data_IF_768601435940
#
_entry.id   IF_768601435940
#
_cell.length_a   1.000
_cell.length_b   1.000
_cell.length_c   1.000
_cell.angle_alpha   90.00
_cell.angle_beta   90.00
_cell.angle_gamma   90.00
#
_symmetry.space_group_name_H-M   'P 1'
#
loop_
_entity.id
_entity.type
_entity.pdbx_description
1 polymer ?
#
# COMPACT_ATOMS: atom_id res chain seq x y z
N UNK A 1 -35.55 -28.83 -10.80
CA UNK A 1 -34.49 -28.42 -10.42
C UNK A 1 -33.75 -27.34 -10.38
N UNK A 2 -34.62 -26.01 -9.56
CA UNK A 2 -33.88 -24.98 -9.59
C UNK A 2 -32.69 -24.65 -8.97
N UNK A 3 -31.58 -24.73 -9.94
CA UNK A 3 -30.48 -23.96 -9.26
C UNK A 3 -30.41 -22.69 -8.86
N UNK A 4 -30.17 -22.71 -7.79
CA UNK A 4 -30.38 -21.44 -6.84
C UNK A 4 -29.18 -20.65 -7.37
N UNK A 5 -29.25 -19.51 -7.96
CA UNK A 5 -28.19 -18.44 -8.11
C UNK A 5 -27.91 -18.14 -7.01
N UNK A 6 -27.16 -18.18 -5.97
CA UNK A 6 -26.40 -16.98 -5.03
C UNK A 6 -25.44 -16.83 -5.57
N UNK A 7 -25.93 -15.39 -5.39
CA UNK A 7 -25.60 -13.90 -5.92
C UNK A 7 -24.38 -14.61 -5.21
N UNK A 8 -23.48 -14.42 -6.20
CA UNK A 8 -21.74 -14.50 -5.68
C UNK A 8 -21.70 -12.94 -5.37
N UNK A 9 -22.40 -12.31 -4.13
CA UNK A 9 -22.09 -10.98 -3.56
C UNK A 9 -20.71 -10.26 -4.12
N UNK A 10 -20.45 -9.94 -5.13
CA UNK A 10 -19.17 -9.08 -5.43
C UNK A 10 -18.54 -8.67 -4.21
N UNK A 11 -17.40 -10.09 -3.93
CA UNK A 11 -16.59 -9.63 -2.87
C UNK A 11 -16.09 -8.30 -2.48
N UNK A 12 -16.62 -7.46 -1.61
CA UNK A 12 -15.92 -6.02 -1.37
C UNK A 12 -14.07 -5.88 -1.78
N UNK A 13 -14.31 -4.57 -1.50
CA UNK A 13 -12.68 -3.81 -1.44
C UNK A 13 -11.85 -3.47 -0.39
N UNK A 14 -11.02 -4.00 0.11
CA UNK A 14 -10.38 -3.43 1.87
C UNK A 14 -9.41 -2.40 1.08
N UNK A 15 -9.34 -1.41 2.24
CA UNK A 15 -7.63 -1.33 2.05
C UNK A 15 -7.19 -1.34 3.75
N UNK A 16 -5.81 -1.66 4.13
CA UNK A 16 -5.49 -1.13 5.23
C UNK A 16 -4.15 -0.01 5.31
N UNK A 17 -4.31 0.34 6.52
CA UNK A 17 -3.35 1.57 7.04
C UNK A 17 -2.71 1.54 8.29
N UNK A 18 -1.50 0.78 8.57
CA UNK A 18 -0.67 1.37 9.91
C UNK A 18 0.19 2.41 9.91
N UNK A 19 0.17 3.31 10.96
CA UNK A 19 1.23 4.49 11.36
C UNK A 19 1.61 3.73 12.55
N UNK A 20 2.74 4.42 12.80
CA UNK A 20 3.57 4.38 14.00
C UNK A 20 4.69 5.53 13.88
N UNK A 21 4.99 6.50 14.75
CA UNK A 21 3.78 6.81 16.22
C UNK A 21 2.24 6.99 15.40
N UNK A 22 1.60 7.69 16.72
CA UNK A 22 -0.11 8.32 16.14
C UNK A 22 0.47 9.51 14.98
N UNK A 23 -0.05 9.65 13.96
CA UNK A 23 -0.05 10.39 12.59
C UNK A 23 -1.17 10.65 12.20
N UNK A 24 -2.52 11.85 12.88
CA UNK A 24 -3.22 12.04 11.81
C UNK A 24 -3.62 12.78 10.63
N UNK A 25 -2.49 13.16 10.32
CA UNK A 25 -2.46 13.72 8.97
C UNK A 25 -2.09 13.11 7.72
N UNK A 26 -0.80 12.23 8.32
CA UNK A 26 -0.36 11.34 7.42
C UNK A 26 -1.26 10.82 6.31
N UNK A 27 -1.98 9.99 7.82
CA UNK A 27 -3.15 8.99 7.50
C UNK A 27 -4.24 9.18 6.27
N UNK A 28 -4.73 10.44 6.70
CA UNK A 28 -5.87 11.47 5.58
C UNK A 28 -5.14 11.19 4.62
N UNK A 29 -4.08 11.73 4.00
CA UNK A 29 -3.36 11.52 2.81
C UNK A 29 -3.25 9.95 2.35
N UNK A 30 -3.07 9.08 3.10
CA UNK A 30 -2.85 7.94 2.72
C UNK A 30 -4.02 7.07 2.20
N UNK A 31 -5.36 7.94 3.33
CA UNK A 31 -6.35 7.26 2.86
C UNK A 31 -6.88 7.57 1.23
N UNK A 32 -6.80 8.46 1.08
CA UNK A 32 -6.97 9.69 -0.12
C UNK A 32 -6.03 8.56 -1.43
N UNK A 33 -4.97 8.11 -1.16
CA UNK A 33 -4.27 7.30 -2.08
C UNK A 33 -4.67 6.07 -2.46
N UNK A 34 -5.25 5.26 -0.97
CA UNK A 34 -6.07 4.34 -1.80
C UNK A 34 -7.68 4.25 -2.36
N UNK A 35 -7.93 5.43 -1.99
CA UNK A 35 -9.15 5.50 -2.42
C UNK A 35 -9.20 5.89 -4.09
N UNK A 36 -8.22 6.57 -4.55
CA UNK A 36 -8.02 7.56 -5.99
C UNK A 36 -7.44 6.25 -6.16
N UNK A 37 -6.47 5.35 -5.66
CA UNK A 37 -5.93 4.40 -6.45
C UNK A 37 -7.11 3.18 -6.85
N UNK A 38 -7.84 2.88 -6.29
CA UNK A 38 -9.65 2.04 -6.22
C UNK A 38 -10.34 2.44 -7.02
N UNK A 39 -10.49 3.78 -7.40
CA UNK A 39 -11.16 4.84 -8.61
C UNK A 39 -10.27 4.38 -10.07
N UNK A 40 -8.51 4.86 -9.95
CA UNK A 40 -7.79 3.92 -10.88
C UNK A 40 -8.27 2.99 -11.46
N UNK A 41 -8.47 1.91 -10.88
CA UNK A 41 -8.18 0.31 -11.56
C UNK A 41 -9.94 0.00 -11.88
N UNK A 42 -10.56 0.86 -11.55
CA UNK A 42 -12.75 0.94 -11.81
C UNK A 42 -12.51 -0.16 -10.51
N UNK A 43 -12.24 0.13 -9.49
CA UNK A 43 -12.85 -0.57 -8.20
C UNK A 43 -13.74 0.10 -7.32
N UNK A 44 -14.94 -0.63 -6.71
CA UNK A 44 -15.60 0.04 -5.72
C UNK A 44 -15.04 1.01 -4.56
N UNK A 45 -15.12 2.06 -3.72
CA UNK A 45 -14.43 2.41 -2.87
C UNK A 45 -14.48 1.44 -1.49
N UNK A 46 -13.11 1.52 -1.06
CA UNK A 46 -12.48 0.63 -0.05
C UNK A 46 -12.90 0.78 1.15
N UNK A 47 -12.94 0.03 1.84
CA UNK A 47 -13.57 -0.45 3.41
C UNK A 47 -12.03 -0.20 4.23
N UNK A 48 -11.80 0.74 4.83
CA UNK A 48 -10.83 1.40 5.10
C UNK A 48 -10.72 0.93 6.93
N UNK A 49 -9.28 -0.25 6.74
CA UNK A 49 -9.10 -0.81 8.47
C UNK A 49 -8.16 0.24 8.55
N UNK A 50 -7.73 0.50 9.77
CA UNK A 50 -6.47 1.01 9.95
C UNK A 50 -6.15 0.55 11.51
N UNK A 51 -5.25 0.65 12.26
CA UNK A 51 -3.98 0.22 13.18
C UNK A 51 -3.34 2.10 13.47
N UNK A 52 -3.84 3.00 14.10
CA UNK A 52 -2.98 4.12 13.86
C UNK A 52 -2.18 4.45 15.34
N UNK A 53 -1.20 4.47 15.42
CA UNK A 53 -0.21 4.78 16.78
C UNK A 53 -0.14 3.12 17.25
N UNK A 54 -0.16 2.81 16.63
CA UNK A 54 0.36 1.01 17.05
C UNK A 54 1.63 0.34 16.71
N UNK A 55 2.60 0.38 17.73
CA UNK A 55 4.12 -0.43 17.26
C UNK A 55 3.63 -1.94 17.12
N UNK A 56 4.73 -2.27 16.66
CA UNK A 56 5.32 -3.85 16.29
C UNK A 56 6.32 -4.30 17.10
N UNK A 57 6.40 -4.85 17.66
CA UNK A 57 5.11 -5.95 17.85
C UNK A 57 4.67 -6.08 19.07
N UNK A 58 3.15 -5.74 18.58
CA UNK A 58 1.89 -5.89 19.57
C UNK A 58 0.64 -5.92 18.41
N UNK A 59 -0.21 -6.03 19.75
CA UNK A 59 -1.78 -6.52 19.06
C UNK A 59 -2.04 -5.29 18.02
N UNK A 60 -2.53 -5.98 17.12
CA UNK A 60 -2.87 -4.74 15.04
C UNK A 60 -4.37 -5.70 15.52
N UNK A 61 -5.48 -4.69 16.40
CA UNK A 61 -7.14 -4.80 16.42
C UNK A 61 -7.49 -4.87 14.88
N UNK A 62 -6.92 -3.79 14.24
CA UNK A 62 -7.74 -3.56 12.63
C UNK A 62 -6.97 -4.44 11.95
N UNK A 63 -5.90 -5.13 12.04
CA UNK A 63 -5.32 -5.97 10.97
C UNK A 63 -6.06 -7.36 11.42
N UNK A 64 -6.66 -7.83 12.87
CA UNK A 64 -7.06 -8.86 12.87
C UNK A 64 -8.66 -9.33 12.53
N UNK A 65 -9.28 -7.99 12.71
CA UNK A 65 -10.64 -7.75 12.33
C UNK A 65 -10.67 -8.06 10.61
N UNK A 66 -9.45 -7.21 10.10
CA UNK A 66 -9.55 -7.20 8.32
C UNK A 66 -9.04 -8.88 8.02
N UNK A 67 -7.83 -9.75 8.73
CA UNK A 67 -8.08 -11.27 8.31
C UNK A 67 -8.91 -12.06 8.73
N UNK A 68 -10.29 -11.54 9.93
CA UNK A 68 -11.51 -12.30 9.84
C UNK A 68 -12.44 -11.92 8.77
N UNK A 69 -12.41 -11.20 8.44
CA UNK A 69 -13.43 -10.70 7.23
C UNK A 69 -12.95 -11.00 5.80
N UNK A 70 -11.44 -11.30 5.36
CA UNK A 70 -11.07 -11.70 4.08
C UNK A 70 -11.26 -13.07 4.46
N UNK A 71 -10.96 -13.91 5.97
CA UNK A 71 -11.18 -15.25 6.13
C UNK A 71 -12.57 -15.91 5.53
N UNK A 72 -13.38 -14.59 5.80
CA UNK A 72 -15.15 -15.49 5.07
C UNK A 72 -15.39 -14.58 4.06
N UNK A 73 -14.59 -14.51 3.37
CA UNK A 73 -14.74 -14.03 1.88
C UNK A 73 -14.82 -12.90 1.42
N UNK A 74 -15.40 -11.67 2.80
CA UNK A 74 -16.35 -10.70 2.54
C UNK A 74 -15.19 -9.64 1.78
N UNK A 75 -14.59 -9.82 1.61
CA UNK A 75 -12.99 -9.03 0.44
C UNK A 75 -12.61 -9.30 -0.40
N UNK A 76 -12.67 -9.60 -1.21
CA UNK A 76 -11.47 -10.01 -2.94
C UNK A 76 -10.84 -9.24 -3.27
N UNK A 77 -10.30 -8.33 -2.54
CA UNK A 77 -9.33 -7.18 -2.74
C UNK A 77 -8.89 -6.80 -1.50
N UNK A 78 -7.63 -6.52 -1.48
CA UNK A 78 -7.19 -5.82 -0.38
C UNK A 78 -5.73 -4.26 -0.98
N UNK A 79 -6.08 -3.25 -1.01
CA UNK A 79 -5.25 -2.47 -1.14
C UNK A 79 -4.02 -2.09 0.34
N UNK A 80 -3.27 -1.71 0.04
CA UNK A 80 -2.00 -1.26 0.90
C UNK A 80 -1.09 -0.70 0.29
N UNK A 81 -0.36 0.26 1.05
CA UNK A 81 0.32 1.37 0.30
C UNK A 81 1.78 0.73 0.50
N UNK A 82 2.05 -0.68 1.08
CA UNK A 82 3.42 -1.45 0.71
C UNK A 82 3.17 -2.82 2.18
N UNK A 83 4.03 -3.58 1.55
CA UNK A 83 4.00 -4.77 2.70
C UNK A 83 4.25 -4.71 4.02
N UNK A 84 5.41 -3.55 4.35
CA UNK A 84 5.49 -2.83 5.69
C UNK A 84 4.33 -2.54 6.72
N UNK A 85 2.98 -2.38 5.90
CA UNK A 85 2.25 -2.02 6.55
C UNK A 85 1.63 -3.18 7.88
N UNK A 86 2.22 -4.03 7.46
CA UNK A 86 1.65 -5.80 8.43
C UNK A 86 3.09 -5.48 9.36
N UNK A 87 4.02 -5.54 9.29
CA UNK A 87 5.26 -5.80 9.95
C UNK A 87 6.52 -4.75 9.38
N UNK A 88 7.59 -4.38 10.70
CA UNK A 88 8.68 -3.59 9.98
C UNK A 88 9.63 -5.15 9.65
N UNK A 89 9.14 -6.28 9.77
CA UNK A 89 10.41 -7.21 9.68
C UNK A 89 9.68 -8.00 8.12
N UNK A 90 10.23 -7.62 7.03
CA UNK A 90 10.03 -8.51 5.46
C UNK A 90 9.12 -10.03 5.97
N UNK A 91 9.74 -10.75 6.30
CA UNK A 91 9.25 -12.11 6.52
C UNK A 91 7.99 -12.22 7.09
N UNK A 92 7.76 -11.68 8.28
CA UNK A 92 6.97 -11.57 9.01
C UNK A 92 5.49 -10.37 8.22
N UNK A 93 5.41 -9.93 7.57
CA UNK A 93 4.72 -8.81 6.19
C UNK A 93 4.62 -9.44 5.04
N UNK A 94 5.28 -11.02 4.99
CA UNK A 94 5.30 -11.69 3.31
C UNK A 94 4.43 -12.98 3.86
N UNK A 95 5.14 -13.38 4.97
CA UNK A 95 3.33 -14.93 5.98
C UNK A 95 2.42 -13.83 6.29
N UNK A 96 1.63 -12.60 6.33
CA UNK A 96 0.82 -12.06 6.56
C UNK A 96 0.39 -12.02 5.09
N UNK A 97 0.94 -11.23 4.42
CA UNK A 97 0.84 -11.40 2.60
C UNK A 97 -0.40 -12.93 1.99
N UNK A 98 0.97 -14.14 2.20
CA UNK A 98 0.46 -15.18 2.30
C UNK A 98 -0.62 -15.40 2.87
N UNK A 99 -0.69 -15.24 3.70
CA UNK A 99 -1.91 -15.61 4.83
C UNK A 99 -3.18 -14.77 3.79
N UNK A 100 -3.16 -13.74 3.42
CA UNK A 100 -4.19 -12.81 2.67
C UNK A 100 -4.64 -14.09 1.94
N UNK A 101 -3.28 -13.75 0.45
CA UNK A 101 -4.07 -14.40 -0.82
C UNK A 101 -4.30 -15.92 -0.55
N UNK A 102 -3.86 -16.82 0.47
CA UNK A 102 -4.72 -18.02 0.58
C UNK A 102 -6.07 -18.35 0.86
N UNK A 103 -6.59 -17.05 1.73
CA UNK A 103 -7.97 -17.02 1.76
C UNK A 103 -8.72 -16.66 0.52
N UNK A 104 -7.81 -16.40 -0.72
CA UNK A 104 -8.32 -15.88 -2.36
C UNK A 104 -8.86 -14.51 -2.08
N UNK A 105 -8.11 -13.88 -1.62
CA UNK A 105 -8.23 -12.37 -1.46
C UNK A 105 -6.60 -11.73 -1.95
N UNK A 106 -6.96 -10.70 -3.41
CA UNK A 106 -6.04 -10.45 -4.02
C UNK A 106 -4.87 -9.13 -3.33
N UNK A 107 -3.91 -9.04 -3.28
CA UNK A 107 -3.08 -8.13 -2.45
C UNK A 107 -2.79 -7.17 -3.60
N UNK A 108 -3.03 -5.71 -3.77
CA UNK A 108 -2.50 -4.80 -4.40
C UNK A 108 -1.82 -4.00 -4.13
N UNK A 109 -0.82 -3.11 -4.06
CA UNK A 109 0.23 -2.23 -3.61
C UNK A 109 0.48 -1.21 -4.24
N UNK A 110 0.18 -0.01 -3.70
CA UNK A 110 -0.19 1.20 -4.47
C UNK A 110 1.58 1.32 -5.08
N UNK A 111 1.52 1.98 -6.52
CA UNK A 111 2.58 2.57 -6.83
C UNK A 111 3.56 3.60 -6.14
N UNK A 112 4.63 3.22 -6.41
CA UNK A 112 5.65 4.13 -5.84
C UNK A 112 5.30 5.45 -6.24
N UNK A 113 5.06 6.14 -4.43
CA UNK A 113 5.00 7.66 -5.31
C UNK A 113 6.24 8.07 -5.57
N UNK A 114 6.14 8.63 -7.24
CA UNK A 114 7.55 9.50 -7.50
C UNK A 114 7.50 10.36 -6.46
N UNK A 115 8.29 10.71 -5.52
CA UNK A 115 8.75 11.36 -5.07
C UNK A 115 10.05 11.87 -5.90
N UNK A 116 10.16 13.14 -7.13
CA UNK A 116 11.18 13.06 -7.24
C UNK A 116 12.09 13.18 -6.56
N UNK A 117 12.97 12.24 -6.03
CA UNK A 117 13.93 12.39 -5.47
C UNK A 117 14.73 14.07 -5.75
N UNK A 118 14.64 14.86 -5.03
CA UNK A 118 15.48 16.42 -4.88
C UNK A 118 16.91 16.11 -5.59
N UNK A 119 16.99 15.79 -6.81
CA UNK A 119 18.11 15.87 -7.34
C UNK A 119 18.73 17.32 -7.01
N UNK A 120 19.78 16.68 -5.50
CA UNK A 120 20.68 17.88 -5.19
C UNK A 120 21.18 18.47 -6.45
N UNK A 121 21.73 20.18 -6.18
CA UNK A 121 22.03 20.60 -7.20
C UNK A 121 23.32 19.97 -8.07
N UNK A 122 22.41 19.86 -9.76
CA UNK A 122 23.31 19.64 -10.61
C UNK A 122 24.38 20.30 -10.12
N UNK A 123 25.93 19.06 -10.31
CA UNK A 123 27.01 20.17 -10.00
C UNK A 123 27.01 20.59 -11.56
N UNK A 124 27.27 22.27 -11.25
CA UNK A 124 27.72 22.20 -12.61
C UNK A 124 28.41 21.90 -13.56
N UNK A 125 27.64 22.09 -14.72
CA UNK A 125 28.55 21.46 -16.12
C UNK A 125 29.92 21.88 -15.83
N UNK A 126 31.17 20.91 -15.60
CA UNK A 126 32.44 20.99 -15.56
C UNK A 126 32.36 21.19 -17.21
N UNK A 127 32.74 22.72 -17.59
CA UNK A 127 32.68 23.15 -18.86
C UNK A 127 34.15 22.56 -18.86
N UNK A 128 34.41 21.68 -19.87
CA UNK A 128 35.61 21.42 -20.17
C UNK A 128 36.98 22.23 -21.10
N UNK A 129 37.87 22.73 -20.24
CA UNK A 129 38.77 23.40 -20.51
C UNK A 129 39.27 22.56 -21.43
N UNK A 130 39.57 23.52 -22.98
CA UNK A 130 39.72 22.44 -24.36
C UNK A 130 40.09 23.93 -25.22
N UNK A 131 41.66 23.57 -24.92
CA UNK A 131 42.65 24.72 -25.79
C UNK A 131 42.43 26.41 -25.80
N UNK A 132 43.26 26.88 -25.61
CA UNK A 132 44.38 26.87 -26.65
C UNK A 132 45.74 27.19 -25.91
N UNK A 133 46.88 26.35 -26.11
CA UNK A 133 47.90 26.64 -26.42
C UNK A 133 48.47 27.84 -27.49
N UNK A 134 49.49 28.66 -26.56
CA UNK A 134 50.12 29.78 -27.40
C UNK A 134 51.31 28.81 -28.22
N UNK A 135 51.82 29.62 -29.26
CA UNK A 135 52.69 30.19 -29.91
C UNK A 135 52.65 30.29 -31.77
N UNK A 136 52.71 31.27 -32.05
CA UNK A 136 53.86 31.82 -32.53
C UNK A 136 53.74 33.29 -32.72
#
# INVERSE_FOLDING_TARGET
>A
MNLDITVHGTAGIAGYLRCFPFDAWGMETHRIALRSYAEVLGLPEPSIHLDNGLRSPGPLPGLERLMDLVARGSYGVLLIPGPFVFSVRDLEAAAIVGRITGFGCTVLELPPLHVPRHSGPEPPCSLALSSIRAAR
#
